data_IF_411456599531
#
_entry.id   IF_411456599531
#
_cell.length_a   1.000
_cell.length_b   1.000
_cell.length_c   1.000
_cell.angle_alpha   90.00
_cell.angle_beta   90.00
_cell.angle_gamma   90.00
#
_symmetry.space_group_name_H-M   'P 1'
#
loop_
_entity.id
_entity.type
_entity.pdbx_description
1 polymer ?
#
# COMPACT_ATOMS: atom_id res chain seq x y z
N UNK A 1 -0.95 5.30 -6.04
CA UNK A 1 -0.32 5.40 -7.82
C UNK A 1 0.32 6.66 -7.83
N UNK A 2 -0.10 8.02 -7.74
CA UNK A 2 -0.06 9.20 -8.54
C UNK A 2 0.85 9.54 -7.85
N UNK A 3 0.97 9.88 -6.71
CA UNK A 3 2.58 10.07 -5.84
C UNK A 3 3.93 8.91 -6.52
N UNK A 4 3.36 7.81 -6.49
CA UNK A 4 4.44 7.09 -7.15
C UNK A 4 5.20 7.60 -8.08
N UNK A 5 4.33 7.96 -9.41
CA UNK A 5 4.99 8.33 -10.73
C UNK A 5 5.21 9.22 -10.74
N UNK A 6 4.93 10.58 -9.48
CA UNK A 6 5.36 11.91 -9.32
C UNK A 6 7.14 11.84 -8.74
N UNK A 7 7.32 10.49 -8.60
CA UNK A 7 8.57 10.61 -8.25
C UNK A 7 9.42 10.93 -6.96
N UNK A 8 8.60 10.83 -5.78
CA UNK A 8 8.76 10.70 -4.64
C UNK A 8 10.11 10.27 -4.02
N UNK A 9 10.66 10.12 -2.71
CA UNK A 9 11.40 9.32 -1.92
C UNK A 9 11.14 8.31 -1.60
N UNK A 10 10.07 7.84 -1.12
CA UNK A 10 9.00 6.76 -1.01
C UNK A 10 8.16 6.69 -0.39
N UNK A 11 7.35 5.90 -0.29
CA UNK A 11 5.66 6.15 -0.16
C UNK A 11 5.54 4.54 1.13
N UNK A 12 4.80 4.75 1.90
CA UNK A 12 4.00 3.91 2.99
C UNK A 12 2.95 3.80 3.04
N UNK A 13 2.53 2.45 2.88
CA UNK A 13 1.18 1.90 2.63
C UNK A 13 0.41 1.68 4.23
N UNK A 14 -0.21 2.37 4.76
CA UNK A 14 -0.89 2.08 5.91
C UNK A 14 -2.63 1.59 5.63
N UNK A 15 -2.81 0.34 5.76
CA UNK A 15 -4.18 -0.12 6.09
C UNK A 15 -3.88 -1.25 7.71
N UNK A 16 -4.80 -1.67 8.01
CA UNK A 16 -5.37 -2.55 8.98
C UNK A 16 -5.95 -3.55 8.42
N UNK A 17 -7.03 -3.46 6.96
CA UNK A 17 -7.68 -4.35 6.87
C UNK A 17 -7.74 -5.51 5.58
N UNK A 18 -8.26 -6.22 6.08
CA UNK A 18 -8.00 -7.20 4.84
C UNK A 18 -8.90 -6.99 3.50
N UNK A 19 -8.27 -7.42 1.95
CA UNK A 19 -8.92 -7.34 0.85
C UNK A 19 -10.16 -8.19 1.08
N UNK A 20 -11.36 -7.78 1.13
CA UNK A 20 -12.85 -8.21 0.85
C UNK A 20 -13.25 -7.94 -0.80
N UNK A 21 -14.37 -8.94 -0.90
CA UNK A 21 -14.59 -8.77 -2.40
C UNK A 21 -15.24 -7.50 -2.75
N UNK A 22 -15.55 -7.06 -2.42
CA UNK A 22 -16.21 -5.37 -2.82
C UNK A 22 -14.96 -4.30 -2.88
N UNK A 23 -13.47 -4.61 -2.23
CA UNK A 23 -12.18 -4.27 -3.02
C UNK A 23 -11.46 -4.41 -4.20
N UNK A 24 -12.55 -4.92 -5.04
CA UNK A 24 -11.89 -6.02 -5.77
C UNK A 24 -12.89 -5.29 -7.59
N UNK A 25 -14.22 -4.36 -6.53
CA UNK A 25 -14.49 -3.93 -7.77
C UNK A 25 -14.18 -2.81 -8.76
N UNK A 26 -13.13 -1.91 -8.15
CA UNK A 26 -12.65 -1.15 -8.26
C UNK A 26 -11.08 -0.40 -8.31
N UNK A 27 -10.26 -1.57 -8.07
CA UNK A 27 -9.07 -1.59 -8.04
C UNK A 27 -8.28 -2.94 -8.15
N UNK A 28 -7.65 -1.87 -9.85
CA UNK A 28 -6.62 -2.93 -10.32
C UNK A 28 -4.99 -3.74 -9.50
N UNK A 29 -5.42 -3.28 -7.59
CA UNK A 29 -4.19 -3.36 -7.23
C UNK A 29 -4.54 -4.84 -6.37
N UNK A 30 -5.72 -5.58 -6.77
CA UNK A 30 -6.03 -6.27 -5.84
C UNK A 30 -6.49 -7.78 -6.95
N UNK A 31 -6.71 -9.11 -6.93
CA UNK A 31 -7.11 -10.63 -7.27
C UNK A 31 -7.10 -11.08 -6.51
N UNK A 32 -7.74 -11.97 -6.83
CA UNK A 32 -9.01 -12.84 -6.07
C UNK A 32 -7.90 -13.71 -5.23
N UNK A 33 -6.62 -14.46 -5.58
CA UNK A 33 -5.70 -14.59 -4.69
C UNK A 33 -5.30 -13.50 -3.85
N UNK A 34 -5.47 -12.51 -3.82
CA UNK A 34 -5.28 -11.67 -2.22
C UNK A 34 -6.24 -11.61 -1.42
N UNK A 35 -7.49 -12.05 -1.74
CA UNK A 35 -8.42 -12.33 -0.52
C UNK A 35 -8.01 -12.76 0.71
N UNK A 36 -8.52 -11.83 1.96
CA UNK A 36 -7.92 -12.01 3.01
C UNK A 36 -6.65 -11.92 3.56
N UNK A 37 -5.88 -11.20 2.38
CA UNK A 37 -4.35 -10.20 2.92
C UNK A 37 -4.43 -9.16 3.33
N UNK A 38 -4.11 -8.72 4.09
CA UNK A 38 -3.59 -7.25 4.52
C UNK A 38 -3.74 -6.34 3.00
N UNK A 39 -4.70 -5.39 3.05
CA UNK A 39 -4.57 -4.33 1.48
C UNK A 39 -3.11 -3.81 1.35
N UNK A 40 -2.47 -3.03 2.28
CA UNK A 40 -1.29 -2.75 1.85
C UNK A 40 -0.34 -4.00 1.39
N UNK A 41 -0.52 -4.58 2.40
CA UNK A 41 1.00 -5.83 2.00
C UNK A 41 0.05 -6.08 0.76
N UNK A 42 -0.89 -6.44 0.58
CA UNK A 42 -1.18 -7.12 -1.31
C UNK A 42 -1.01 -6.15 -2.37
N UNK A 43 -1.08 -4.75 -2.22
CA UNK A 43 -0.62 -3.53 -3.02
C UNK A 43 0.60 -3.39 -3.46
N UNK A 44 1.47 -3.49 -2.03
CA UNK A 44 3.20 -3.18 -2.00
C UNK A 44 3.70 -3.95 -3.70
N UNK A 45 3.47 -5.10 -4.66
CA UNK A 45 3.99 -5.28 -5.30
C UNK A 45 3.78 -4.52 -6.69
N UNK A 46 2.51 -4.27 -6.54
CA UNK A 46 1.91 -3.68 -8.07
C UNK A 46 2.25 -2.09 -8.24
N UNK A 47 2.31 -1.61 -6.94
CA UNK A 47 2.79 -0.28 -6.28
C UNK A 47 4.21 0.42 -6.66
N UNK A 48 5.30 -1.12 -6.52
CA UNK A 48 6.49 -0.91 -6.49
C UNK A 48 6.82 -0.67 -8.13
N UNK A 49 6.18 -1.59 -8.87
CA UNK A 49 6.06 -1.65 -10.38
C UNK A 49 5.40 -0.49 -11.21
N UNK A 50 4.73 0.27 -10.54
CA UNK A 50 4.78 1.48 -11.24
C UNK A 50 6.10 2.47 -11.39
N UNK A 51 6.96 2.64 -9.92
CA UNK A 51 8.38 3.05 -10.12
C UNK A 51 8.86 2.58 -9.86
N UNK A 52 10.33 2.04 -9.81
CA UNK A 52 11.06 1.40 -9.64
C UNK A 52 12.10 1.87 -8.51
N UNK A 53 11.90 3.36 -8.92
CA UNK A 53 12.95 4.62 -8.02
C UNK A 53 12.46 4.73 -6.70
N UNK A 54 11.23 4.85 -6.59
CA UNK A 54 10.46 4.90 -5.06
C UNK A 54 10.18 3.45 -4.38
N UNK A 55 10.96 3.85 -2.79
CA UNK A 55 10.72 2.66 -2.06
C UNK A 55 9.33 2.66 -1.98
N UNK A 56 8.40 1.66 -2.13
CA UNK A 56 7.15 1.23 -1.30
C UNK A 56 7.39 0.60 0.08
N UNK A 57 6.86 0.32 0.88
CA UNK A 57 6.50 -0.04 2.39
C UNK A 57 5.16 0.06 2.70
N UNK A 58 5.12 -0.69 3.49
CA UNK A 58 3.65 -1.13 5.07
C UNK A 58 4.08 -0.80 6.08
N UNK A 59 2.86 0.02 6.72
CA UNK A 59 2.73 -0.50 8.21
C UNK A 59 1.07 -0.78 8.51
N UNK A 60 0.83 -2.25 8.52
CA UNK A 60 -0.67 -2.69 8.99
C UNK A 60 -0.81 -2.71 10.06
N UNK A 61 0.02 -2.07 11.69
CA UNK A 61 -0.18 -2.24 12.35
C UNK A 61 -1.13 -0.92 13.01
N UNK A 62 -1.63 -0.68 14.31
CA UNK A 62 -2.67 0.21 14.43
C UNK A 62 -1.41 1.74 14.42
N UNK A 63 -2.03 2.67 13.91
CA UNK A 63 -1.19 3.73 13.66
C UNK A 63 -1.15 4.55 15.10
N UNK A 64 0.66 4.87 15.65
CA UNK A 64 0.76 5.55 16.59
C UNK A 64 1.71 7.10 16.41
N UNK A 65 1.79 8.04 17.48
CA UNK A 65 2.14 9.47 16.97
C UNK A 65 3.74 9.07 16.73
N UNK A 66 4.18 7.96 17.30
CA UNK A 66 5.73 7.17 17.64
C UNK A 66 6.22 7.19 15.77
N UNK A 67 4.61 6.40 15.26
CA UNK A 67 4.85 6.00 13.55
C UNK A 67 5.59 7.03 12.78
N UNK A 68 4.26 7.96 13.10
CA UNK A 68 3.97 8.87 12.67
C UNK A 68 4.80 10.11 12.70
N UNK A 69 5.87 10.15 13.72
CA UNK A 69 7.10 11.15 13.74
C UNK A 69 8.26 10.66 12.33
N UNK A 70 8.69 9.70 11.95
CA UNK A 70 9.27 9.48 11.13
C UNK A 70 8.63 9.61 9.25
N UNK A 71 7.92 10.64 9.25
CA UNK A 71 7.50 11.03 7.77
C UNK A 71 7.62 12.58 8.45
N UNK A 72 8.03 13.71 7.40
CA UNK A 72 8.16 15.16 7.31
C UNK A 72 6.87 15.28 6.55
#
# INVERSE_FOLDING_TARGET
>A
KNLILASVKSVTLHDEGLVELWDMSSNFLFAETDMGRNRALASVQKLQELNNAVAVSTLTEKLSKEQLSNYQ
#
